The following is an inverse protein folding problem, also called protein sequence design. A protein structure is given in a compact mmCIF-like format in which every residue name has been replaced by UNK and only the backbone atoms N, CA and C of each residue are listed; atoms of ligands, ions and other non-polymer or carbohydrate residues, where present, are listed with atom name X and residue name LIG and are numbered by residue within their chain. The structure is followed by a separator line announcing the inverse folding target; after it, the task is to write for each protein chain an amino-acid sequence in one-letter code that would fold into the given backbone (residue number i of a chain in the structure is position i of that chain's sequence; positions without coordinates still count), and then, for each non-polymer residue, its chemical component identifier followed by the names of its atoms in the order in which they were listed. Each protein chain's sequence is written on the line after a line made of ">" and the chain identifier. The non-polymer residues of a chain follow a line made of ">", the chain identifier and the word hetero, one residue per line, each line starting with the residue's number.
data_IF_813924036376
#
_entry.id   IF_813924036376
#
_cell.length_a   1.000
_cell.length_b   1.000
_cell.length_c   1.000
_cell.angle_alpha   90.00
_cell.angle_beta   90.00
_cell.angle_gamma   90.00
#
_symmetry.space_group_name_H-M   'P 1'
#
loop_
_entity.id
_entity.type
_entity.pdbx_description
1 polymer ?
#
# COMPACT_ATOMS: atom_id res chain seq x y z
N UNK A 1 9.22 -17.51 -8.12
CA UNK A 1 8.27 -16.97 -6.96
C UNK A 1 7.81 -15.44 -6.44
N UNK A 2 6.84 -15.53 -5.94
CA UNK A 2 5.75 -14.31 -5.88
C UNK A 2 6.71 -13.53 -5.21
N UNK A 3 6.80 -12.38 -5.48
CA UNK A 3 6.87 -10.68 -4.69
C UNK A 3 5.90 -10.79 -3.26
N UNK A 4 7.27 -10.80 -2.00
CA UNK A 4 6.00 -10.67 -0.97
C UNK A 4 6.07 -9.23 -0.29
N UNK A 5 5.23 -8.94 -0.15
CA UNK A 5 4.63 -7.73 0.34
C UNK A 5 5.15 -7.75 2.27
N UNK A 6 5.85 -6.37 2.69
CA UNK A 6 6.39 -6.95 4.03
C UNK A 6 6.20 -5.55 4.27
N UNK A 7 6.15 -5.16 5.92
CA UNK A 7 6.24 -3.92 6.61
C UNK A 7 7.95 -3.51 6.05
N UNK A 8 7.64 -1.89 5.73
CA UNK A 8 8.98 -1.64 5.07
C UNK A 8 8.71 -1.37 3.52
N UNK A 9 8.16 -2.56 2.82
CA UNK A 9 8.08 -2.31 1.29
C UNK A 9 7.13 -0.95 0.80
N UNK A 10 7.76 -0.13 -0.06
CA UNK A 10 7.09 0.53 -1.00
C UNK A 10 6.21 -0.17 -1.94
N UNK A 11 5.03 0.59 -2.03
CA UNK A 11 4.32 -0.51 -2.71
C UNK A 11 3.23 0.81 -3.19
N UNK A 12 2.85 0.37 -4.87
CA UNK A 12 1.99 1.22 -5.79
C UNK A 12 0.27 0.87 -5.23
N UNK A 13 -0.85 1.34 -5.21
CA UNK A 13 -2.20 1.00 -5.40
C UNK A 13 -2.56 0.55 -6.80
N UNK A 14 -3.02 -0.62 -7.45
CA UNK A 14 -2.83 -1.19 -8.42
C UNK A 14 -4.31 -1.43 -9.27
N UNK A 15 -4.98 -1.33 -7.69
CA UNK A 15 -6.86 -1.36 -8.06
C UNK A 15 -7.18 -0.74 -8.76
N UNK A 16 -7.91 -0.66 -10.05
CA UNK A 16 -8.65 0.12 -10.79
C UNK A 16 -9.72 1.09 -10.20
N UNK A 17 -10.19 -0.29 -9.12
CA UNK A 17 -11.61 0.77 -8.45
C UNK A 17 -11.21 1.36 -7.46
N UNK A 18 -10.08 1.49 -6.79
CA UNK A 18 -9.35 2.47 -5.78
C UNK A 18 -9.21 3.44 -5.92
N UNK A 19 -9.90 4.34 -5.07
CA UNK A 19 -9.61 5.52 -5.03
C UNK A 19 -8.27 6.41 -4.65
N UNK A 20 -7.58 5.25 -4.38
CA UNK A 20 -6.40 5.62 -4.03
C UNK A 20 -5.19 5.12 -5.39
N UNK A 21 -6.02 4.77 -6.34
CA UNK A 21 -5.12 4.15 -7.49
C UNK A 21 -3.94 5.22 -8.38
N UNK A 22 -2.75 4.92 -8.25
CA UNK A 22 -1.88 5.48 -8.55
C UNK A 22 -0.82 6.15 -7.21
N UNK A 23 -1.61 6.15 -6.13
CA UNK A 23 -0.61 6.36 -4.92
C UNK A 23 0.49 5.36 -4.71
N UNK A 24 1.61 6.20 -4.35
CA UNK A 24 2.48 5.10 -3.74
C UNK A 24 2.89 5.24 -2.32
N UNK A 25 3.03 4.21 -1.66
CA UNK A 25 2.92 4.58 -0.20
C UNK A 25 4.09 3.58 0.12
N UNK A 26 4.30 3.81 1.74
CA UNK A 26 4.83 2.36 2.42
C UNK A 26 4.71 2.04 3.30
N UNK A 27 4.39 0.16 3.03
CA UNK A 27 3.30 -0.61 4.60
C UNK A 27 4.23 -0.44 5.74
N UNK A 28 3.02 -0.37 6.52
CA UNK A 28 3.68 -0.04 7.84
C UNK A 28 3.73 -1.24 8.53
N UNK A 29 2.46 -1.97 8.45
CA UNK A 29 2.21 -3.70 8.75
C UNK A 29 1.60 -3.94 7.97
N UNK A 30 1.38 -5.37 8.55
CA UNK A 30 0.41 -6.35 7.95
C UNK A 30 -0.64 -6.91 8.99
N UNK A 31 -1.70 -7.18 8.49
CA UNK A 31 -2.90 -7.83 9.20
C UNK A 31 -3.46 -8.76 8.18
N UNK A 32 -3.24 -10.52 8.22
CA UNK A 32 -4.17 -11.09 7.74
C UNK A 32 -3.72 -10.78 6.04
N UNK A 33 -4.83 -10.54 5.33
CA UNK A 33 -4.83 -9.88 3.99
C UNK A 33 -4.92 -8.77 3.34
N UNK A 34 -4.52 -7.87 4.57
CA UNK A 34 -4.45 -6.53 4.25
C UNK A 34 -3.26 -5.87 5.04
N UNK A 35 -2.84 -4.56 4.34
CA UNK A 35 -1.50 -3.64 4.76
C UNK A 35 -2.16 -2.51 5.45
N UNK A 36 -1.25 -2.22 6.19
CA UNK A 36 -1.64 -0.61 6.52
C UNK A 36 -0.67 0.33 5.58
N UNK A 37 -1.03 0.89 5.22
CA UNK A 37 -0.10 1.62 4.42
C UNK A 37 -0.15 3.16 4.66
N UNK A 38 0.94 3.75 4.45
CA UNK A 38 1.26 5.31 5.08
C UNK A 38 1.28 5.84 3.79
N UNK A 39 0.28 6.68 2.85
CA UNK A 39 0.98 7.66 1.75
C UNK A 39 1.51 8.80 2.33
N UNK A 40 2.16 9.54 1.95
CA UNK A 40 2.92 10.84 1.92
C UNK A 40 2.83 11.78 0.50
N UNK A 41 1.96 13.18 1.17
CA UNK A 41 2.26 13.78 -0.28
C UNK A 41 2.20 15.04 -0.06
N UNK A 42 3.92 15.47 0.12
CA UNK A 42 4.41 16.78 0.56
C UNK A 42 4.07 17.49 2.47
N UNK A 43 2.97 17.64 2.32
CA UNK A 43 2.77 18.72 3.77
C UNK A 43 1.49 17.66 4.19
N UNK A 44 1.24 16.51 3.32
CA UNK A 44 -0.16 15.91 3.76
C UNK A 44 0.86 14.32 4.38
N UNK A 45 -0.02 13.61 5.06
CA UNK A 45 0.41 12.48 5.64
C UNK A 45 -1.45 11.00 5.72
N UNK A 46 -1.41 10.15 5.32
CA UNK A 46 -2.61 9.19 5.16
C UNK A 46 -2.02 7.78 5.44
N UNK A 47 -2.56 7.20 6.88
CA UNK A 47 -2.56 5.97 6.86
C UNK A 47 -3.59 5.00 6.79
N UNK A 48 -3.71 4.41 5.28
CA UNK A 48 -4.71 3.34 4.49
C UNK A 48 -4.73 2.25 5.14
N UNK A 49 -5.71 1.36 5.43
CA UNK A 49 -5.88 -0.22 5.32
C UNK A 49 -6.36 -0.95 3.88
N UNK A 50 -5.32 -1.48 3.15
CA UNK A 50 -5.78 -1.27 2.09
C UNK A 50 -5.58 -2.99 1.91
N UNK A 51 -6.45 -4.20 1.26
CA UNK A 51 -6.51 -5.52 0.66
C UNK A 51 -4.63 -5.40 0.15
N UNK A 52 -4.01 -6.73 0.58
CA UNK A 52 -2.86 -7.00 -0.28
C UNK A 52 -3.25 -7.28 -1.68
N UNK A 53 -3.91 -7.68 -1.95
CA UNK A 53 -4.60 -7.93 -3.47
C UNK A 53 -4.35 -6.15 -4.68
N UNK A 54 -4.89 -5.63 -3.82
CA UNK A 54 -4.91 -4.12 -4.42
C UNK A 54 -3.54 -3.22 -4.47
N UNK A 55 -2.45 -3.96 -3.41
CA UNK A 55 -1.09 -3.52 -3.71
C UNK A 55 0.04 -4.22 -4.97
N UNK A 56 0.86 -3.33 -5.35
CA UNK A 56 1.68 -4.05 -5.55
C UNK A 56 3.07 -3.19 -5.68
N UNK A 57 4.19 -4.65 -5.59
CA UNK A 57 5.46 -3.88 -5.66
C UNK A 57 6.65 -3.07 -6.49
N UNK A 58 6.64 -1.65 -5.46
CA UNK A 58 7.33 -0.51 -6.46
C UNK A 58 9.03 -1.07 -6.89
#
# INVERSE_FOLDING_TARGET
>A
MAPVILPGSTVNVSDATSIYRGYKGIVQRLSGSRAAVLFEGGCWDKLVTLPLRALELN
#
